data_IF_570749528840
#
_entry.id   IF_570749528840
#
_cell.length_a   1.000
_cell.length_b   1.000
_cell.length_c   1.000
_cell.angle_alpha   90.00
_cell.angle_beta   90.00
_cell.angle_gamma   90.00
#
_symmetry.space_group_name_H-M   'P 1'
#
loop_
_entity.id
_entity.type
_entity.pdbx_description
1 polymer ?
#
# COMPACT_ATOMS: atom_id res chain seq x y z
N UNK A 1 -3.90 -20.57 -3.49
CA UNK A 1 -4.11 -19.58 -4.60
C UNK A 1 -5.26 -18.76 -4.21
N UNK A 2 -4.37 -17.28 -4.40
CA UNK A 2 -5.74 -16.18 -3.94
C UNK A 2 -6.58 -15.84 -5.02
N UNK A 3 -7.53 -15.74 -4.98
CA UNK A 3 -8.17 -15.11 -6.88
C UNK A 3 -7.98 -13.60 -6.59
N UNK A 4 -7.84 -13.27 -8.02
CA UNK A 4 -7.91 -11.50 -8.32
C UNK A 4 -8.67 -10.43 -7.56
N UNK A 5 -10.02 -11.50 -7.63
CA UNK A 5 -11.39 -10.43 -6.64
C UNK A 5 -11.03 -10.65 -5.07
N UNK A 6 -10.35 -11.63 -4.23
CA UNK A 6 -9.85 -11.23 -3.13
C UNK A 6 -8.81 -10.44 -3.07
N UNK A 7 -7.34 -10.19 -3.84
CA UNK A 7 -6.57 -9.36 -3.51
C UNK A 7 -7.16 -8.14 -3.68
N UNK A 8 -8.71 -7.80 -4.67
CA UNK A 8 -8.56 -6.48 -5.12
C UNK A 8 -9.36 -5.81 -3.22
N UNK A 9 -10.41 -7.51 -3.10
CA UNK A 9 -11.04 -6.70 -1.80
C UNK A 9 -10.12 -6.34 -0.47
N UNK A 10 -9.02 -6.95 -0.64
CA UNK A 10 -7.99 -6.31 0.73
C UNK A 10 -7.17 -5.25 0.52
N UNK A 11 -7.27 -5.12 -0.76
CA UNK A 11 -6.18 -3.71 -0.99
C UNK A 11 -7.55 -2.50 -0.96
N UNK A 12 -8.58 -2.35 -1.67
CA UNK A 12 -9.55 -1.89 -1.53
C UNK A 12 -9.81 -1.60 0.06
N UNK A 13 -9.87 -2.44 0.64
CA UNK A 13 -10.53 -2.24 2.06
C UNK A 13 -8.98 -1.55 3.40
N UNK A 14 -7.68 -1.96 2.60
CA UNK A 14 -6.30 -1.47 3.17
C UNK A 14 -6.08 0.03 2.29
N UNK A 15 -6.68 0.68 1.21
CA UNK A 15 -6.81 1.72 0.68
C UNK A 15 -7.74 2.56 1.34
N UNK A 16 -8.90 1.97 1.43
CA UNK A 16 -10.27 3.14 1.98
C UNK A 16 -9.63 3.79 2.98
N UNK A 17 -9.01 3.38 3.69
CA UNK A 17 -8.70 4.24 5.26
C UNK A 17 -7.93 5.74 4.55
N UNK A 18 -7.65 5.35 3.61
CA UNK A 18 -6.71 6.94 3.31
C UNK A 18 -7.70 7.29 1.85
N UNK A 19 -8.42 7.01 1.14
CA UNK A 19 -9.36 7.69 0.04
C UNK A 19 -10.11 8.12 1.00
N UNK A 20 -11.23 7.23 1.54
CA UNK A 20 -12.35 8.44 1.93
C UNK A 20 -12.03 9.58 2.83
N UNK A 21 -10.95 10.03 3.15
CA UNK A 21 -10.37 11.27 4.06
C UNK A 21 -10.27 12.10 3.20
N UNK A 22 -10.00 11.80 1.78
CA UNK A 22 -10.00 12.76 0.06
C UNK A 22 -10.91 13.26 -0.38
N UNK A 23 -10.92 14.65 -0.54
CA UNK A 23 -12.34 15.21 -0.82
C UNK A 23 -12.20 15.83 -2.35
N UNK A 24 -11.15 15.85 -3.35
CA UNK A 24 -11.20 16.06 -4.27
C UNK A 24 -10.42 14.95 -5.05
N UNK A 25 -10.93 14.82 -6.73
CA UNK A 25 -10.16 13.59 -7.42
C UNK A 25 -8.99 13.57 -7.43
N UNK A 26 -7.77 15.07 -7.34
CA UNK A 26 -6.65 14.88 -7.39
C UNK A 26 -5.99 14.57 -6.21
N UNK A 27 -6.85 14.41 -5.14
CA UNK A 27 -6.30 13.95 -3.55
C UNK A 27 -6.40 12.72 -3.35
N UNK A 28 -7.86 11.84 -4.55
CA UNK A 28 -8.20 10.73 -4.05
C UNK A 28 -6.35 9.63 -5.15
N UNK A 29 -6.56 10.30 -5.97
CA UNK A 29 -5.78 9.97 -7.09
C UNK A 29 -4.32 9.63 -6.16
N UNK A 30 -3.74 10.48 -5.89
CA UNK A 30 -2.37 10.98 -5.13
C UNK A 30 -2.54 9.93 -3.94
N UNK A 31 -3.80 9.35 -3.14
CA UNK A 31 -4.35 8.27 -2.06
C UNK A 31 -3.94 7.03 -2.43
N UNK A 32 -4.65 6.69 -3.93
CA UNK A 32 -4.36 5.56 -4.24
C UNK A 32 -2.47 5.35 -4.52
N UNK A 33 -2.07 6.54 -5.76
CA UNK A 33 -0.67 5.93 -5.26
C UNK A 33 0.22 5.19 -4.03
N UNK A 34 0.23 6.76 -3.07
CA UNK A 34 0.08 6.07 -1.97
C UNK A 34 0.02 5.26 -1.33
N UNK A 35 -1.29 4.53 -1.49
CA UNK A 35 -1.34 3.21 -0.91
C UNK A 35 -0.89 1.67 -1.44
N UNK A 36 -0.67 2.17 -2.90
CA UNK A 36 -0.43 1.08 -3.63
C UNK A 36 1.41 0.98 -3.27
N UNK A 37 1.99 1.68 -3.28
CA UNK A 37 3.21 1.97 -2.60
C UNK A 37 3.65 1.28 -1.46
N UNK A 38 2.35 1.49 -0.64
CA UNK A 38 2.80 1.10 0.92
C UNK A 38 2.09 -0.77 0.76
N UNK A 39 1.03 -0.82 0.18
CA UNK A 39 0.67 -2.26 -0.23
C UNK A 39 1.95 -2.87 -0.76
N UNK A 40 2.82 -2.36 -1.68
CA UNK A 40 4.15 -3.59 -2.19
C UNK A 40 4.52 -3.03 -1.49
N UNK A 41 4.97 -2.40 -0.41
CA UNK A 41 6.43 -2.76 0.98
C UNK A 41 5.91 -3.53 1.60
N UNK A 42 4.57 -3.92 2.03
CA UNK A 42 3.61 -4.80 2.90
C UNK A 42 4.08 -6.40 2.02
N UNK A 43 3.79 -6.62 1.17
CA UNK A 43 3.32 -7.88 0.11
C UNK A 43 4.84 -8.04 -0.09
N UNK A 44 5.95 -7.55 -0.04
CA UNK A 44 7.44 -7.80 -0.21
C UNK A 44 7.88 -7.96 1.21
N UNK A 45 7.06 -7.78 2.15
CA UNK A 45 7.35 -7.99 3.45
C UNK A 45 8.66 -7.11 3.91
N UNK A 46 8.82 -6.17 3.46
CA UNK A 46 9.70 -4.46 3.58
C UNK A 46 9.52 -3.13 3.81
N UNK A 47 8.09 -3.61 4.48
CA UNK A 47 7.57 -2.56 5.56
C UNK A 47 7.93 -2.31 6.74
N UNK A 48 9.11 -2.00 6.92
CA UNK A 48 9.96 -1.62 7.60
C UNK A 48 9.77 0.01 7.91
N UNK A 49 9.62 0.59 9.25
CA UNK A 49 9.50 1.61 9.63
C UNK A 49 10.31 2.82 9.05
N UNK A 50 11.44 2.86 8.50
CA UNK A 50 12.47 3.79 7.95
C UNK A 50 12.28 3.48 6.42
N UNK A 51 11.76 2.32 5.54
CA UNK A 51 11.49 1.73 4.20
C UNK A 51 10.76 2.95 3.97
N UNK A 52 9.21 2.84 5.02
CA UNK A 52 7.66 3.30 4.81
C UNK A 52 8.01 4.78 5.02
N UNK A 53 9.06 5.03 5.61
CA UNK A 53 9.23 6.64 5.71
C UNK A 53 10.15 7.17 4.82
N UNK A 54 11.38 6.49 4.24
CA UNK A 54 11.59 6.83 3.24
C UNK A 54 11.02 6.80 1.45
N UNK A 55 10.39 5.86 1.30
CA UNK A 55 9.48 5.76 0.13
C UNK A 55 8.28 7.09 0.46
N UNK A 56 7.46 7.17 1.31
CA UNK A 56 6.68 8.42 1.96
C UNK A 56 7.38 10.10 1.42
N UNK A 57 8.66 9.91 2.24
CA UNK A 57 9.22 11.07 1.86
C UNK A 57 9.83 11.61 0.52
N UNK A 58 9.74 10.40 -0.41
CA UNK A 58 10.31 10.68 -1.55
C UNK A 58 8.57 11.76 -2.41
N UNK A 59 7.82 10.92 -1.90
CA UNK A 59 6.27 11.62 -2.47
C UNK A 59 6.06 13.19 -2.29
N UNK A 60 6.21 12.86 -0.94
CA UNK A 60 5.91 14.22 -0.03
C UNK A 60 6.12 15.66 -0.05
N UNK A 61 7.95 14.56 0.15
CA UNK A 61 8.89 16.19 0.36
C UNK A 61 8.42 16.93 1.61
N UNK A 62 7.87 16.17 2.88
CA UNK A 62 7.95 16.97 4.16
C UNK A 62 7.51 16.44 5.14
N UNK A 63 8.50 16.24 6.61
CA UNK A 63 8.86 15.33 7.30
C UNK A 63 7.41 15.29 8.15
N UNK A 64 6.72 16.53 8.81
CA UNK A 64 5.89 15.97 9.40
C UNK A 64 4.59 14.90 8.97
N UNK A 65 4.04 15.82 7.85
CA UNK A 65 3.85 14.42 6.77
C UNK A 65 4.08 13.28 6.90
N UNK A 66 4.93 13.34 5.91
CA UNK A 66 6.02 11.74 6.39
C UNK A 66 5.32 11.15 7.46
N UNK A 67 5.68 11.27 8.65
CA UNK A 67 5.44 11.11 9.98
C UNK A 67 4.08 10.84 10.39
N UNK A 68 3.35 11.32 9.95
CA UNK A 68 1.69 11.47 10.10
C UNK A 68 1.50 10.06 9.68
N UNK A 69 2.23 10.13 8.38
CA UNK A 69 1.76 8.88 6.92
C UNK A 69 1.99 7.87 7.47
N UNK A 70 3.50 7.58 7.86
CA UNK A 70 3.95 6.49 8.43
C UNK A 70 3.31 5.73 9.83
N UNK A 71 2.45 6.51 10.45
CA UNK A 71 1.54 6.67 11.86
C UNK A 71 0.59 5.63 11.62
N UNK A 72 0.02 6.48 10.16
CA UNK A 72 -1.41 5.98 9.64
C UNK A 72 -1.21 4.64 9.07
N UNK A 73 -0.21 4.29 8.07
CA UNK A 73 -0.01 2.80 7.48
C UNK A 73 0.14 1.95 8.92
N UNK A 74 0.94 1.93 9.77
CA UNK A 74 1.44 0.87 10.76
C UNK A 74 -0.18 1.37 12.00
N UNK A 75 -0.87 1.94 11.88
CA UNK A 75 -1.93 1.75 12.71
C UNK A 75 -3.26 1.74 12.44
N UNK A 76 -3.65 2.18 11.42
CA UNK A 76 -4.89 2.27 10.82
C UNK A 76 -4.95 1.66 9.30
N UNK A 77 -4.10 1.35 8.68
CA UNK A 77 -3.97 0.86 7.11
C UNK A 77 -3.90 -0.41 7.39
N UNK A 78 -2.49 -1.06 8.19
CA UNK A 78 -2.05 -2.44 8.29
C UNK A 78 -3.19 -3.19 8.77
N UNK A 79 -3.43 -2.31 9.57
CA UNK A 79 -4.57 -2.98 11.12
C UNK A 79 -5.81 -3.43 9.83
N UNK A 80 -6.38 -3.43 8.99
CA UNK A 80 -7.48 -3.61 7.99
C UNK A 80 -7.09 -5.40 7.95
N UNK A 81 -5.91 -5.67 7.82
CA UNK A 81 -5.33 -6.60 7.21
C UNK A 81 -5.23 -7.67 8.55
N UNK A 82 -5.79 -9.09 8.59
CA UNK A 82 -5.40 -9.65 9.76
C UNK A 82 -3.78 -10.76 9.38
N UNK A 83 -3.36 -10.81 10.34
CA UNK A 83 -1.75 -11.18 10.22
C UNK A 83 -1.93 -12.82 8.71
N UNK A 84 -2.61 -13.67 9.07
CA UNK A 84 -3.25 -14.07 8.11
C UNK A 84 -3.10 -14.09 6.76
N UNK A 85 -3.96 -12.77 6.40
CA UNK A 85 -4.22 -12.12 5.26
C UNK A 85 -2.79 -11.97 4.79
N UNK A 86 -2.15 -10.79 5.21
CA UNK A 86 -0.61 -10.74 4.92
C UNK A 86 0.10 -11.75 4.84
N UNK A 87 0.59 -13.07 5.35
CA UNK A 87 1.33 -13.86 5.05
C UNK A 87 0.79 -14.62 3.82
N UNK A 88 -0.46 -15.05 3.69
CA UNK A 88 -1.59 -15.20 2.09
C UNK A 88 -0.94 -14.53 0.83
N UNK A 89 -1.08 -12.84 1.19
CA UNK A 89 -0.35 -11.81 0.02
C UNK A 89 0.98 -11.79 0.10
N UNK A 90 1.65 -11.79 1.10
CA UNK A 90 2.97 -12.22 0.70
C UNK A 90 4.02 -13.69 -0.10
N UNK A 91 3.31 -14.87 0.49
CA UNK A 91 3.00 -15.89 -0.60
C UNK A 91 2.50 -16.00 -1.86
N UNK A 92 1.38 -15.12 -1.88
CA UNK A 92 1.10 -15.03 -3.20
C UNK A 92 2.07 -14.40 -3.99
N UNK A 93 2.86 -13.26 -3.44
CA UNK A 93 3.42 -12.25 -4.19
C UNK A 93 4.93 -12.59 -3.99
N UNK A 94 5.87 -14.14 -3.55
CA UNK A 94 6.68 -14.22 -3.69
C UNK A 94 7.10 -14.55 -4.91
N UNK A 95 5.92 -15.18 -6.10
CA UNK A 95 6.51 -15.76 -7.17
C UNK A 95 6.20 -14.54 -7.78
N UNK A 96 7.78 -14.70 -9.02
CA UNK A 96 8.57 -13.83 -9.92
C UNK A 96 7.18 -13.06 -10.79
N UNK A 97 5.90 -13.37 -11.59
CA UNK A 97 5.60 -13.39 -12.07
C UNK A 97 4.42 -12.16 -12.13
N UNK A 98 3.65 -12.69 -10.74
CA UNK A 98 2.82 -11.91 -10.24
C UNK A 98 2.87 -10.82 -9.80
N UNK A 99 4.02 -11.02 -9.16
CA UNK A 99 5.46 -9.78 -8.46
C UNK A 99 5.23 -8.43 -9.84
N UNK A 100 5.97 -9.29 -10.71
CA UNK A 100 5.46 -8.50 -11.90
C UNK A 100 4.69 -7.58 -12.47
N UNK A 101 2.97 -8.35 -12.52
CA UNK A 101 2.08 -8.09 -12.58
C UNK A 101 1.79 -6.69 -11.90
N UNK A 102 2.04 -7.15 -10.20
CA UNK A 102 1.60 -5.72 -9.61
C UNK A 102 2.95 -4.68 -9.95
N UNK A 103 4.10 -5.04 -9.94
CA UNK A 103 4.89 -3.47 -10.29
C UNK A 103 4.22 -3.03 -11.97
N UNK A 104 4.15 -3.57 -12.91
CA UNK A 104 3.52 -2.85 -14.30
C UNK A 104 2.24 -2.32 -13.62
N UNK A 105 1.29 -3.03 -12.91
CA UNK A 105 0.01 -1.56 -12.45
C UNK A 105 -0.05 -0.49 -11.64
N UNK A 106 1.93 -0.69 -10.91
CA UNK A 106 2.22 0.88 -10.27
C UNK A 106 3.11 1.67 -11.19
N UNK A 107 3.45 1.06 -12.59
CA UNK A 107 3.56 2.11 -13.41
C UNK A 107 2.78 3.03 -14.60
N UNK A 108 1.49 2.68 -14.15
CA UNK A 108 0.44 3.16 -14.58
C UNK A 108 0.66 4.45 -14.61
N UNK A 109 0.56 4.79 -13.59
CA UNK A 109 0.73 6.39 -12.50
C UNK A 109 2.12 7.17 -12.74
N UNK A 110 2.88 7.10 -13.48
CA UNK A 110 4.26 7.88 -13.94
C UNK A 110 4.16 8.32 -15.40
#
# INVERSE_FOLDING_TARGET
MLSETKIEKKFTRFSDVLIKKCTTESQKQKALGISKILWLLLVRGQDTEENVYSALFEILKDHESTISFVSLYFYEMKSKLRKVEIKQLRNHYSDSERFQELSDWLSEFH
#
